data_IF_002285920562
#
_entry.id   IF_002285920562
#
_cell.length_a   1.000
_cell.length_b   1.000
_cell.length_c   1.000
_cell.angle_alpha   90.00
_cell.angle_beta   90.00
_cell.angle_gamma   90.00
#
_symmetry.space_group_name_H-M   'P 1'
#
loop_
_entity.id
_entity.type
_entity.pdbx_description
1 polymer ?
#
# COMPACT_ATOMS: atom_id res chain seq x y z
N UNK A 1 -16.83 35.27 45.01
CA UNK A 1 -15.62 34.58 45.26
C UNK A 1 -16.14 32.69 46.18
N UNK A 2 -16.13 31.97 45.00
CA UNK A 2 -16.82 30.31 44.63
C UNK A 2 -16.18 29.49 43.86
N UNK A 3 -15.13 29.20 43.85
CA UNK A 3 -14.26 27.95 43.78
C UNK A 3 -14.91 27.15 42.37
N UNK A 4 -14.04 27.67 40.55
CA UNK A 4 -14.16 26.72 39.81
C UNK A 4 -13.14 26.06 39.81
N UNK A 5 -12.58 24.70 39.75
CA UNK A 5 -11.47 24.45 38.67
C UNK A 5 -11.76 22.78 39.30
N UNK A 6 -12.63 22.36 37.92
CA UNK A 6 -12.17 21.43 36.99
C UNK A 6 -11.46 20.39 37.28
N UNK A 7 -11.88 19.23 37.23
CA UNK A 7 -11.47 17.82 37.19
C UNK A 7 -10.31 17.38 36.50
N UNK A 8 -8.90 16.51 36.63
CA UNK A 8 -8.05 16.45 36.39
C UNK A 8 -8.32 15.09 35.22
N UNK A 9 -9.00 15.33 33.93
CA UNK A 9 -8.44 14.07 33.25
C UNK A 9 -6.91 14.16 32.65
N UNK A 10 -6.80 13.17 33.25
CA UNK A 10 -5.13 12.11 32.72
C UNK A 10 -5.54 11.94 31.18
N UNK A 11 -5.82 12.76 29.85
CA UNK A 11 -5.54 12.12 28.45
C UNK A 11 -4.22 12.09 28.62
N UNK A 12 -4.01 10.39 28.32
CA UNK A 12 -2.98 9.69 27.96
C UNK A 12 -2.52 10.15 26.72
N UNK A 13 -2.61 10.69 25.75
CA UNK A 13 -2.17 10.81 24.34
C UNK A 13 -1.14 9.67 23.72
N UNK A 14 -1.35 8.08 23.74
CA UNK A 14 -0.63 7.32 23.15
C UNK A 14 -0.43 8.18 21.90
N UNK A 15 1.10 8.49 22.04
CA UNK A 15 1.38 8.92 20.70
C UNK A 15 1.74 7.47 20.00
N UNK A 16 0.72 7.09 19.14
CA UNK A 16 0.64 6.45 17.91
C UNK A 16 1.71 6.89 17.17
N UNK A 17 2.78 6.10 16.78
CA UNK A 17 4.30 6.65 16.27
C UNK A 17 3.15 6.47 14.63
N UNK A 18 2.36 7.54 14.23
CA UNK A 18 2.28 7.50 13.33
C UNK A 18 3.14 7.15 11.83
N UNK A 19 4.00 6.12 11.36
CA UNK A 19 5.10 6.48 10.92
C UNK A 19 4.94 7.50 9.66
N UNK A 20 6.07 8.90 9.86
CA UNK A 20 6.40 9.70 9.22
C UNK A 20 6.73 8.82 7.62
N UNK A 21 5.72 8.76 6.81
CA UNK A 21 5.64 8.24 5.61
C UNK A 21 4.55 8.40 5.47
N UNK A 22 3.93 9.40 4.93
CA UNK A 22 2.89 9.05 3.92
C UNK A 22 2.55 7.83 2.91
N UNK A 23 0.99 7.69 2.69
CA UNK A 23 0.58 6.59 1.17
C UNK A 23 1.81 6.48 0.21
N UNK A 24 1.94 5.91 -0.19
CA UNK A 24 2.93 5.54 -1.03
C UNK A 24 2.61 6.05 -2.16
N UNK A 25 3.96 6.80 -3.20
CA UNK A 25 3.94 7.34 -4.59
C UNK A 25 3.83 6.09 -5.57
N UNK A 26 3.50 6.85 -6.33
CA UNK A 26 3.10 5.72 -7.58
C UNK A 26 4.04 4.99 -8.05
N UNK A 27 5.10 5.18 -8.23
CA UNK A 27 6.83 4.37 -8.52
C UNK A 27 7.02 3.34 -7.26
N UNK A 28 6.73 4.11 -6.31
CA UNK A 28 6.64 3.38 -4.56
C UNK A 28 5.79 1.83 -5.08
N UNK A 29 4.86 2.13 -5.21
CA UNK A 29 3.63 0.98 -5.44
C UNK A 29 4.10 0.09 -6.69
N UNK A 30 4.07 0.58 -7.73
CA UNK A 30 4.77 -0.03 -8.85
C UNK A 30 5.64 -1.05 -8.94
N UNK A 31 6.65 -0.43 -7.93
CA UNK A 31 7.56 -1.55 -8.06
C UNK A 31 7.39 -2.79 -6.53
N UNK A 32 6.71 -2.50 -6.05
CA UNK A 32 6.30 -3.15 -5.07
C UNK A 32 5.59 -4.03 -5.73
N UNK A 33 3.87 -3.95 -6.45
CA UNK A 33 3.30 -4.46 -6.58
C UNK A 33 3.97 -5.79 -8.15
N UNK A 34 5.45 -5.26 -8.98
CA UNK A 34 5.81 -6.26 -9.75
C UNK A 34 6.40 -7.19 -8.53
N UNK A 35 7.04 -6.70 -7.34
CA UNK A 35 7.37 -7.48 -6.47
C UNK A 35 6.31 -8.64 -6.20
N UNK A 36 5.12 -8.74 -5.71
CA UNK A 36 4.54 -8.88 -5.54
C UNK A 36 3.95 -10.39 -6.67
N UNK A 37 3.73 -9.39 -7.70
CA UNK A 37 3.30 -10.44 -8.70
C UNK A 37 4.39 -11.57 -9.08
N UNK A 38 5.84 -11.45 -9.01
CA UNK A 38 7.00 -12.15 -9.32
C UNK A 38 6.67 -13.44 -7.93
N UNK A 39 6.51 -12.47 -6.81
CA UNK A 39 6.10 -13.86 -5.64
C UNK A 39 5.06 -14.77 -5.43
N UNK A 40 4.16 -14.20 -6.47
CA UNK A 40 3.11 -15.25 -6.74
C UNK A 40 3.03 -16.03 -7.55
N UNK A 41 4.75 -16.02 -8.21
CA UNK A 41 4.66 -16.82 -9.75
C UNK A 41 3.89 -16.60 -10.80
N UNK A 42 3.69 -15.35 -10.87
CA UNK A 42 2.38 -14.92 -12.04
C UNK A 42 3.81 -14.62 -13.14
N UNK A 43 3.95 -15.82 -13.91
CA UNK A 43 5.16 -15.48 -14.93
C UNK A 43 5.98 -14.56 -14.61
N UNK A 44 6.81 -14.66 -15.71
CA UNK A 44 8.27 -13.66 -15.92
C UNK A 44 7.21 -12.26 -16.11
N UNK A 45 6.77 -10.90 -14.83
CA UNK A 45 6.23 -9.95 -15.53
C UNK A 45 7.62 -9.14 -15.78
N UNK A 46 7.06 -8.90 -17.46
CA UNK A 46 7.85 -7.84 -17.80
C UNK A 46 7.92 -6.68 -17.87
N UNK A 47 6.64 -5.40 -18.28
CA UNK A 47 6.33 -4.87 -18.04
C UNK A 47 4.82 -4.68 -17.53
N UNK A 48 4.03 -3.39 -16.62
CA UNK A 48 3.75 -2.77 -16.37
C UNK A 48 3.23 -1.48 -16.85
N UNK A 49 2.01 -0.94 -17.89
CA UNK A 49 0.90 -0.12 -18.42
C UNK A 49 0.06 0.83 -17.57
N UNK A 50 0.23 1.32 -17.86
CA UNK A 50 -0.88 2.29 -17.68
C UNK A 50 -1.46 2.01 -15.69
N UNK A 51 -0.27 1.96 -15.09
CA UNK A 51 -0.10 1.88 -13.96
C UNK A 51 -0.75 3.02 -13.00
N UNK A 52 -2.16 2.66 -11.77
CA UNK A 52 -2.97 4.18 -11.46
C UNK A 52 -2.64 3.50 -9.67
N UNK A 53 -2.54 4.69 -8.60
CA UNK A 53 -3.37 4.18 -7.68
C UNK A 53 -4.42 5.40 -6.92
N UNK A 54 -5.33 4.71 -6.74
CA UNK A 54 -6.61 5.57 -6.44
C UNK A 54 -6.42 4.71 -4.98
N UNK A 55 -7.93 5.86 -4.24
CA UNK A 55 -8.54 5.42 -3.07
C UNK A 55 -7.42 5.07 -1.97
N UNK A 56 -6.32 5.62 -1.62
CA UNK A 56 -5.63 5.15 -0.89
C UNK A 56 -5.88 5.59 0.55
N UNK A 57 -5.92 4.84 1.12
CA UNK A 57 -6.47 5.00 2.86
C UNK A 57 -5.64 4.39 3.84
N UNK A 58 -5.25 4.67 5.48
CA UNK A 58 -4.57 3.72 5.75
C UNK A 58 -5.75 2.22 6.20
N UNK A 59 -4.75 1.48 6.56
CA UNK A 59 -5.00 -0.05 6.58
C UNK A 59 -5.58 -0.06 8.27
N UNK A 60 -6.64 -0.42 8.31
CA UNK A 60 -7.09 -1.29 9.34
C UNK A 60 -6.44 -2.21 9.84
N UNK A 61 -6.17 -2.50 11.19
CA UNK A 61 -5.50 -3.44 11.72
C UNK A 61 -4.47 -3.68 11.24
N UNK A 62 -3.61 -3.43 10.65
CA UNK A 62 -2.01 -3.46 9.99
C UNK A 62 -1.79 -2.03 9.48
N UNK A 63 -0.05 -2.36 9.12
CA UNK A 63 0.28 -0.88 8.80
C UNK A 63 0.29 -0.72 7.40
N UNK A 64 0.44 0.74 6.98
CA UNK A 64 0.81 1.05 5.32
C UNK A 64 -1.16 1.21 5.14
N UNK A 65 -1.20 1.34 3.71
CA UNK A 65 -2.41 2.54 3.09
C UNK A 65 -2.88 0.81 2.28
N UNK A 66 -4.31 0.85 2.07
CA UNK A 66 -5.23 0.24 1.06
C UNK A 66 -5.17 0.96 -0.15
N UNK A 67 -4.93 0.96 -1.34
CA UNK A 67 -5.31 1.49 -2.40
C UNK A 67 -6.09 0.60 -3.38
N UNK A 68 -6.86 1.04 -4.34
CA UNK A 68 -7.12 0.71 -5.33
C UNK A 68 -6.25 0.77 -6.32
N UNK A 69 -5.39 -0.46 -6.88
CA UNK A 69 -4.35 -0.69 -7.85
C UNK A 69 -5.01 -0.96 -9.42
N UNK A 70 -4.79 -0.17 -10.27
CA UNK A 70 -5.00 -0.59 -11.30
C UNK A 70 -3.97 -0.45 -12.53
N UNK A 71 -3.88 -1.23 -13.27
CA UNK A 71 -2.86 -0.96 -14.70
C UNK A 71 -2.97 -2.27 -15.87
N UNK A 72 -2.38 -2.82 -16.65
CA UNK A 72 -2.13 -3.61 -17.21
C UNK A 72 -0.78 -4.31 -17.10
N UNK A 73 -0.88 -5.36 -16.64
CA UNK A 73 0.53 -6.51 -16.83
C UNK A 73 1.01 -7.18 -17.77
N UNK A 74 2.11 -7.42 -18.23
CA UNK A 74 2.61 -7.90 -19.58
C UNK A 74 3.18 -9.02 -18.75
N UNK A 75 2.73 -10.03 -18.82
CA UNK A 75 3.11 -11.33 -18.69
C UNK A 75 4.39 -12.19 -19.97
N UNK A 76 5.12 -12.76 -19.44
CA UNK A 76 5.74 -13.46 -20.49
C UNK A 76 5.40 -15.00 -20.19
N UNK A 77 4.86 -15.90 -20.95
CA UNK A 77 4.24 -17.34 -21.03
C UNK A 77 5.29 -17.87 -22.31
N UNK A 78 5.84 -18.51 -21.91
CA UNK A 78 6.58 -19.70 -23.27
C UNK A 78 7.09 -18.49 -24.26
N UNK A 79 7.30 -17.04 -24.11
CA UNK A 79 8.04 -16.56 -25.41
C UNK A 79 6.15 -15.48 -26.12
N UNK A 80 5.41 -15.73 -25.33
CA UNK A 80 4.09 -15.14 -25.45
C UNK A 80 4.41 -14.06 -24.76
N UNK A 81 4.06 -12.30 -25.06
CA UNK A 81 3.59 -11.86 -24.19
C UNK A 81 2.21 -11.47 -24.14
N UNK A 82 1.68 -11.12 -22.99
CA UNK A 82 0.30 -11.65 -22.62
C UNK A 82 -0.11 -10.72 -21.74
N UNK A 83 -1.31 -9.62 -22.30
CA UNK A 83 -1.33 -8.56 -21.20
C UNK A 83 -2.55 -8.57 -20.06
N UNK A 84 -2.55 -8.70 -19.19
CA UNK A 84 -3.48 -9.05 -17.80
C UNK A 84 -3.77 -7.96 -17.45
N UNK A 85 -4.67 -7.44 -17.69
CA UNK A 85 -5.96 -6.40 -16.42
C UNK A 85 -5.75 -6.48 -15.27
N UNK A 86 -5.34 -5.67 -14.53
CA UNK A 86 -5.04 -5.75 -13.16
C UNK A 86 -6.07 -4.26 -12.61
N UNK A 87 -7.05 -5.35 -11.68
CA UNK A 87 -7.92 -4.42 -10.80
C UNK A 87 -8.00 -5.08 -9.81
N UNK A 88 -7.11 -4.37 -8.27
CA UNK A 88 -7.37 -4.82 -7.21
C UNK A 88 -7.08 -3.87 -5.76
N UNK A 89 -7.75 -3.82 -4.99
CA UNK A 89 -7.26 -3.17 -3.65
C UNK A 89 -6.37 -3.92 -2.51
N UNK A 90 -5.28 -3.51 -3.19
CA UNK A 90 -3.71 -4.04 -2.40
C UNK A 90 -3.24 -3.36 -0.54
N UNK A 91 -2.87 -4.12 0.05
CA UNK A 91 -2.20 -3.37 1.00
C UNK A 91 -0.62 -2.89 0.60
N UNK A 92 0.07 -1.33 0.92
CA UNK A 92 1.00 -0.62 0.62
C UNK A 92 1.62 -0.69 2.40
N UNK A 93 2.48 -1.52 2.60
CA UNK A 93 3.59 -0.97 3.85
C UNK A 93 4.71 -0.69 3.32
N UNK A 94 5.45 -0.08 4.13
CA UNK A 94 7.02 0.26 3.89
C UNK A 94 7.35 -0.51 4.98
N UNK A 95 8.49 -1.24 4.89
CA UNK A 95 9.09 -2.72 5.64
C UNK A 95 10.66 -1.95 5.66
N UNK A 96 11.23 -1.68 6.32
CA UNK A 96 12.81 -1.43 6.80
C UNK A 96 13.31 -0.54 5.56
N UNK A 97 12.47 0.35 5.21
CA UNK A 97 12.42 1.50 4.33
C UNK A 97 12.36 1.20 2.64
N UNK A 98 11.68 -0.11 2.00
CA UNK A 98 11.28 -0.69 1.34
C UNK A 98 9.86 -0.77 1.10
N UNK A 99 8.81 -0.31 -0.20
CA UNK A 99 7.31 -0.84 -0.31
C UNK A 99 7.31 -2.26 -0.54
N UNK A 100 6.31 -2.69 0.19
CA UNK A 100 5.57 -4.14 -0.11
C UNK A 100 4.47 -4.00 -0.53
N UNK A 101 3.33 -4.72 -1.89
CA UNK A 101 2.87 -4.87 -1.77
C UNK A 101 2.20 -6.37 -1.37
N UNK A 102 0.54 -6.46 -0.93
CA UNK A 102 0.05 -7.26 -0.13
C UNK A 102 -1.19 -7.54 -0.77
N UNK A 103 -1.56 -8.67 -1.63
CA UNK A 103 -2.72 -9.24 -1.62
C UNK A 103 -3.28 -9.85 -0.49
N UNK A 104 -4.87 -9.45 -0.17
CA UNK A 104 -5.42 -9.95 1.11
C UNK A 104 -5.65 -11.22 0.93
#
# INVERSE_FOLDING_TARGET
MKNAWIGLVALTMALGLTACGGKPSSDNAKEAFVRLLKESGAGQVTDIHQFELSGCVESEGADGYRCDTRGQAVLNIEGRQVPIPVSKNLRYAKESGTWRAYAK
#
